data_IF_910332778968
#
_entry.id   IF_910332778968
#
_cell.length_a   1.000
_cell.length_b   1.000
_cell.length_c   1.000
_cell.angle_alpha   90.00
_cell.angle_beta   90.00
_cell.angle_gamma   90.00
#
_symmetry.space_group_name_H-M   'P 1'
#
loop_
_entity.id
_entity.type
_entity.pdbx_description
1 polymer ?
#
# COMPACT_ATOMS: atom_id res chain seq x y z
N UNK A 1 -19.64 16.13 -48.71
CA UNK A 1 -19.17 14.66 -48.08
C UNK A 1 -18.18 14.34 -49.19
N UNK A 2 -18.47 14.27 -50.78
CA UNK A 2 -17.06 14.12 -51.26
C UNK A 2 -15.85 14.58 -51.74
N UNK A 3 -15.98 15.88 -51.48
CA UNK A 3 -14.84 16.91 -51.33
C UNK A 3 -13.69 16.73 -50.47
N UNK A 4 -14.48 16.56 -49.22
CA UNK A 4 -13.57 15.76 -48.23
C UNK A 4 -12.77 14.51 -48.36
N UNK A 5 -13.72 13.22 -48.91
CA UNK A 5 -13.02 12.52 -49.20
C UNK A 5 -11.56 12.49 -49.77
N UNK A 6 -12.22 12.84 -51.60
CA UNK A 6 -11.58 13.85 -52.74
C UNK A 6 -10.14 14.03 -51.90
N UNK A 7 -10.22 15.19 -50.56
CA UNK A 7 -8.90 15.57 -50.63
C UNK A 7 -8.10 14.82 -49.66
N UNK A 8 -8.95 13.80 -48.59
CA UNK A 8 -8.44 13.29 -47.93
C UNK A 8 -7.24 12.20 -48.52
N UNK A 9 -7.95 11.85 -49.70
CA UNK A 9 -7.72 10.73 -50.92
C UNK A 9 -6.29 11.29 -51.49
N UNK A 10 -6.36 12.68 -51.97
CA UNK A 10 -5.59 13.09 -52.96
C UNK A 10 -3.64 13.64 -51.90
N UNK A 11 -4.62 14.03 -50.18
CA UNK A 11 -3.43 14.01 -49.47
C UNK A 11 -2.57 12.79 -48.86
N UNK A 12 -3.63 11.78 -49.34
CA UNK A 12 -2.50 10.27 -48.94
C UNK A 12 -1.65 9.70 -49.88
N UNK A 13 -2.22 10.34 -51.19
CA UNK A 13 -1.25 9.79 -52.41
C UNK A 13 -0.25 10.03 -52.76
N UNK A 14 -0.20 12.00 -51.96
CA UNK A 14 1.02 12.62 -52.31
C UNK A 14 2.05 12.32 -50.64
N UNK A 15 1.56 12.08 -49.83
CA UNK A 15 2.43 11.29 -48.37
C UNK A 15 3.04 10.15 -48.98
N UNK A 16 2.00 8.81 -49.46
CA UNK A 16 2.88 8.01 -49.86
C UNK A 16 3.71 7.85 -51.01
N UNK A 17 3.56 8.76 -51.77
CA UNK A 17 4.54 9.07 -52.99
C UNK A 17 5.92 9.66 -52.57
N UNK A 18 5.92 10.44 -51.43
CA UNK A 18 7.23 10.83 -51.01
C UNK A 18 7.77 9.73 -49.69
N UNK A 19 7.17 8.94 -49.22
CA UNK A 19 7.48 7.43 -48.00
C UNK A 19 8.36 6.84 -49.02
N UNK A 20 7.87 5.86 -50.61
CA UNK A 20 8.10 5.45 -51.59
C UNK A 20 9.92 5.99 -52.29
N UNK A 21 9.53 7.18 -52.58
CA UNK A 21 10.68 7.90 -53.06
C UNK A 21 11.94 8.30 -51.88
N UNK A 22 11.86 7.69 -50.53
CA UNK A 22 12.96 8.09 -49.65
C UNK A 22 12.12 6.57 -48.63
N UNK A 23 12.99 5.56 -49.06
CA UNK A 23 12.95 4.32 -48.47
C UNK A 23 14.06 4.49 -47.36
N UNK A 24 15.35 4.85 -46.86
CA UNK A 24 15.82 5.10 -46.48
C UNK A 24 15.41 5.86 -44.95
N UNK A 25 15.13 6.77 -45.44
CA UNK A 25 14.13 8.12 -44.25
C UNK A 25 13.33 7.16 -43.43
N UNK A 26 12.20 6.40 -44.47
CA UNK A 26 10.88 5.73 -44.16
C UNK A 26 11.32 4.82 -43.01
N UNK A 27 12.33 3.43 -43.35
CA UNK A 27 13.16 2.37 -42.74
C UNK A 27 13.84 3.18 -41.68
N UNK A 28 14.24 4.47 -41.36
CA UNK A 28 14.74 5.25 -40.43
C UNK A 28 13.88 5.72 -39.58
N UNK A 29 12.47 6.19 -39.77
CA UNK A 29 11.33 6.55 -39.14
C UNK A 29 11.13 5.35 -38.63
N UNK A 30 10.81 3.93 -38.92
CA UNK A 30 10.76 2.60 -38.50
C UNK A 30 11.36 2.24 -37.37
N UNK A 31 12.56 2.32 -37.54
CA UNK A 31 13.52 1.72 -36.64
C UNK A 31 13.91 2.97 -35.37
N UNK A 32 13.25 4.22 -35.77
CA UNK A 32 13.14 5.08 -34.37
C UNK A 32 11.74 4.81 -34.01
N UNK A 33 10.78 5.03 -34.57
CA UNK A 33 9.79 4.18 -33.90
C UNK A 33 10.07 3.40 -32.89
N UNK A 34 10.44 1.78 -33.73
CA UNK A 34 10.46 0.56 -32.46
C UNK A 34 11.49 0.74 -31.61
N UNK A 35 12.86 1.62 -31.60
CA UNK A 35 13.35 1.79 -30.57
C UNK A 35 12.97 3.09 -29.56
N UNK A 36 12.17 4.05 -29.56
CA UNK A 36 10.98 4.91 -28.88
C UNK A 36 10.37 3.96 -28.50
N UNK A 37 9.54 2.79 -28.82
CA UNK A 37 8.47 1.96 -28.37
C UNK A 37 9.64 1.15 -27.13
N UNK A 38 10.50 0.32 -27.28
CA UNK A 38 11.02 -0.11 -26.94
C UNK A 38 11.88 0.40 -25.33
N UNK A 39 12.38 1.92 -25.61
CA UNK A 39 13.02 2.80 -24.98
C UNK A 39 11.35 3.06 -23.64
N UNK A 40 10.51 3.55 -24.14
CA UNK A 40 9.16 3.35 -23.52
C UNK A 40 8.95 2.53 -22.23
N UNK A 41 8.80 1.50 -23.16
CA UNK A 41 8.89 0.29 -22.67
C UNK A 41 9.76 -0.03 -21.54
N UNK A 42 10.93 0.03 -21.14
CA UNK A 42 12.09 0.17 -20.51
C UNK A 42 11.50 1.31 -19.08
N UNK A 43 11.24 2.38 -19.51
CA UNK A 43 10.92 3.60 -18.52
C UNK A 43 9.74 3.59 -17.64
N UNK A 44 8.63 2.53 -18.71
CA UNK A 44 7.45 2.54 -17.82
C UNK A 44 7.66 2.11 -16.79
N UNK A 45 6.78 2.24 -15.68
CA UNK A 45 7.03 1.86 -14.21
C UNK A 45 6.03 0.68 -13.82
N UNK A 46 6.84 -0.76 -13.89
CA UNK A 46 5.76 -1.75 -13.79
C UNK A 46 5.32 -1.96 -12.36
N UNK A 47 3.80 -2.13 -12.41
CA UNK A 47 2.83 -2.35 -11.54
C UNK A 47 1.82 -3.96 -12.03
N UNK A 48 1.33 -4.24 -10.50
CA UNK A 48 0.83 -5.03 -10.54
C UNK A 48 -0.83 -5.08 -10.90
N UNK A 49 -1.45 -4.18 -9.99
CA UNK A 49 -2.74 -3.58 -10.41
C UNK A 49 -2.85 -1.76 -9.86
N UNK A 50 -3.35 -0.77 -10.44
CA UNK A 50 -3.27 0.17 -9.64
C UNK A 50 -4.50 0.07 -8.40
N UNK A 51 -4.07 0.48 -7.26
CA UNK A 51 -4.70 1.27 -5.91
C UNK A 51 -6.06 1.74 -6.47
N UNK A 52 -7.08 1.26 -5.67
CA UNK A 52 -8.50 1.78 -6.50
C UNK A 52 -9.06 2.16 -5.28
N UNK A 53 -9.75 3.18 -5.65
CA UNK A 53 -10.33 3.79 -4.34
C UNK A 53 -12.06 3.50 -4.44
N UNK A 54 -11.80 2.22 -3.35
CA UNK A 54 -13.38 1.53 -3.14
C UNK A 54 -14.25 2.26 -1.75
N UNK A 55 -13.53 3.19 -1.32
CA UNK A 55 -14.07 3.77 -0.01
C UNK A 55 -13.92 3.03 1.28
N UNK A 56 -13.39 2.40 0.95
CA UNK A 56 -12.88 1.13 2.80
C UNK A 56 -11.15 1.26 2.95
N UNK A 57 -10.98 1.30 4.22
CA UNK A 57 -9.53 1.40 4.23
C UNK A 57 -9.72 0.30 5.88
N UNK A 58 -8.79 -0.46 5.66
CA UNK A 58 -8.53 -1.38 6.18
C UNK A 58 -7.34 -1.18 7.14
N UNK A 59 -7.33 -1.15 8.62
CA UNK A 59 -5.95 -0.73 9.62
C UNK A 59 -5.38 -1.68 9.85
N UNK A 60 -4.26 -1.65 10.98
CA UNK A 60 -4.08 -2.06 12.08
C UNK A 60 -3.38 -1.41 13.04
N UNK A 61 -3.71 -1.05 14.17
CA UNK A 61 -3.23 -0.81 15.73
C UNK A 61 -2.45 -1.32 16.28
N UNK A 62 -1.14 -0.97 16.58
CA UNK A 62 -0.28 -1.72 17.30
C UNK A 62 0.19 -0.91 18.60
N UNK A 63 0.42 -1.62 19.67
CA UNK A 63 0.89 -0.89 20.76
C UNK A 63 1.80 -1.86 21.53
N UNK A 64 2.94 -1.44 22.67
CA UNK A 64 3.84 -2.11 23.38
C UNK A 64 2.83 -3.82 23.56
N UNK A 65 4.13 -4.52 23.37
CA UNK A 65 4.08 -6.22 23.81
C UNK A 65 3.71 -5.98 25.15
N UNK A 66 3.88 -5.41 26.27
CA UNK A 66 3.61 -4.94 27.66
C UNK A 66 1.82 -4.50 27.77
N UNK A 67 1.39 -4.17 27.03
CA UNK A 67 0.31 -3.44 27.23
C UNK A 67 -0.95 -4.52 27.71
N UNK A 68 -2.09 -3.89 28.63
CA UNK A 68 -3.09 -4.66 29.18
C UNK A 68 -4.05 -4.68 28.22
N UNK A 69 -4.86 -5.36 28.50
CA UNK A 69 -6.39 -5.24 27.90
C UNK A 69 -7.33 -4.35 27.61
N UNK A 70 -7.52 -3.83 28.91
CA UNK A 70 -7.93 -2.74 29.10
C UNK A 70 -7.22 -1.43 28.75
N UNK A 71 -5.92 -1.14 28.94
CA UNK A 71 -5.35 -0.16 28.16
C UNK A 71 -5.45 0.13 26.78
N UNK A 72 -5.09 -1.14 26.13
CA UNK A 72 -5.41 -1.34 24.34
C UNK A 72 -6.94 -0.84 24.27
N UNK A 73 -7.86 -1.34 24.80
CA UNK A 73 -9.08 -0.59 24.36
C UNK A 73 -9.24 0.93 24.82
N UNK A 74 -8.70 1.51 25.62
CA UNK A 74 -8.75 2.94 25.79
C UNK A 74 -8.24 3.70 24.78
N UNK A 75 -6.61 3.35 24.35
CA UNK A 75 -6.09 3.51 22.97
C UNK A 75 -6.34 3.40 22.28
N UNK A 76 -7.28 2.43 21.77
CA UNK A 76 -8.22 2.29 20.63
C UNK A 76 -9.34 2.40 20.27
N UNK A 77 -10.25 3.16 21.73
CA UNK A 77 -10.77 4.25 21.49
C UNK A 77 -11.06 5.89 21.38
N UNK A 78 -9.64 6.20 21.88
CA UNK A 78 -8.71 7.19 21.63
C UNK A 78 -8.53 7.80 20.05
N UNK A 79 -8.07 6.71 19.58
CA UNK A 79 -7.98 6.72 17.69
C UNK A 79 -9.27 6.49 17.09
N UNK A 80 -10.08 5.98 17.80
CA UNK A 80 -11.65 6.10 17.12
C UNK A 80 -12.05 7.31 16.67
N UNK A 81 -11.72 8.14 17.84
CA UNK A 81 -12.46 9.10 18.02
C UNK A 81 -11.49 10.21 17.14
N UNK A 82 -10.37 10.19 17.32
CA UNK A 82 -9.69 11.00 16.01
C UNK A 82 -9.88 10.66 14.82
N UNK A 83 -9.77 9.49 14.15
CA UNK A 83 -10.23 9.32 13.24
C UNK A 83 -11.71 9.52 12.74
N UNK A 84 -12.31 9.60 13.86
CA UNK A 84 -14.08 10.04 13.27
C UNK A 84 -14.60 11.40 13.25
N UNK A 85 -13.22 12.22 13.46
CA UNK A 85 -13.05 13.66 13.41
C UNK A 85 -12.79 13.78 12.35
N UNK A 86 -12.49 12.50 11.20
CA UNK A 86 -11.62 13.43 9.73
C UNK A 86 -13.44 13.65 8.84
N UNK A 87 -13.37 14.43 8.44
CA UNK A 87 -14.71 14.89 7.59
C UNK A 87 -15.02 13.84 6.33
N UNK A 88 -14.12 12.93 5.53
CA UNK A 88 -13.61 11.97 4.83
C UNK A 88 -14.58 10.58 5.54
N UNK A 89 -14.51 10.14 6.85
CA UNK A 89 -14.87 8.83 7.50
C UNK A 89 -16.23 9.55 7.68
N UNK A 90 -17.16 8.12 6.95
CA UNK A 90 -18.21 8.18 7.48
C UNK A 90 -18.91 7.31 8.26
N UNK A 91 -17.93 6.08 8.66
CA UNK A 91 -17.83 5.31 10.13
C UNK A 91 -16.93 4.65 9.87
N UNK A 92 -16.39 4.08 11.53
CA UNK A 92 -15.48 3.09 11.43
C UNK A 92 -15.92 2.13 12.70
N UNK A 93 -15.33 0.69 12.61
CA UNK A 93 -15.36 -0.25 13.20
C UNK A 93 -14.02 -0.88 13.72
N UNK A 94 -13.94 -0.82 14.73
CA UNK A 94 -12.48 -1.50 15.79
C UNK A 94 -13.16 -2.64 16.64
N UNK A 95 -12.22 -3.88 16.30
CA UNK A 95 -12.13 -4.96 17.78
C UNK A 95 -10.91 -4.73 17.35
N UNK A 96 -10.61 -5.53 19.34
CA UNK A 96 -9.50 -5.80 20.05
C UNK A 96 -9.90 -7.06 20.36
N UNK A 97 -8.70 -8.35 20.54
CA UNK A 97 -8.72 -9.42 20.71
C UNK A 97 -7.99 -10.45 20.21
N UNK A 98 -7.81 -11.34 20.55
CA UNK A 98 -7.40 -12.64 20.24
C UNK A 98 -7.87 -13.72 19.26
N UNK A 99 -8.31 -13.26 18.05
CA UNK A 99 -8.85 -13.95 17.30
C UNK A 99 -8.41 -14.91 16.41
N UNK A 100 -9.00 -15.27 14.93
CA UNK A 100 -8.34 -15.96 13.77
C UNK A 100 -7.20 -15.29 12.80
N UNK A 101 -7.80 -13.61 13.31
CA UNK A 101 -7.17 -12.32 12.61
C UNK A 101 -6.28 -11.53 13.20
N UNK A 102 -6.64 -11.68 14.39
CA UNK A 102 -5.60 -11.02 15.59
C UNK A 102 -4.37 -11.78 16.24
N UNK A 103 -3.19 -11.94 15.82
CA UNK A 103 -2.56 -13.37 16.98
C UNK A 103 -1.95 -12.74 18.68
N UNK A 104 -2.43 -11.51 18.59
CA UNK A 104 -2.16 -11.10 20.34
C UNK A 104 -2.95 -10.05 20.58
N UNK A 105 -2.86 -9.72 21.86
CA UNK A 105 -3.41 -8.98 22.66
C UNK A 105 -3.30 -7.11 22.54
N UNK A 106 -2.19 -7.16 21.95
CA UNK A 106 -1.26 -5.31 21.73
C UNK A 106 -1.83 -5.50 19.99
N UNK A 107 -2.23 -6.06 19.66
CA UNK A 107 -2.95 -5.43 18.23
C UNK A 107 -4.47 -5.26 18.01
N UNK A 108 -4.98 -4.90 17.14
CA UNK A 108 -6.44 -3.89 16.98
C UNK A 108 -6.69 -4.08 15.54
N UNK A 109 -7.65 -4.62 15.07
CA UNK A 109 -8.32 -4.17 13.45
C UNK A 109 -9.10 -2.72 13.81
N UNK A 110 -8.64 -2.30 12.30
CA UNK A 110 -10.43 -1.16 12.08
C UNK A 110 -10.60 -1.41 11.15
N UNK A 111 -11.63 -1.08 10.79
CA UNK A 111 -12.10 -0.96 9.06
C UNK A 111 -12.66 0.56 9.72
N UNK A 112 -12.15 1.41 8.46
CA UNK A 112 -12.83 2.67 7.78
C UNK A 112 -13.79 2.84 6.78
N UNK A 113 -14.84 3.02 6.62
CA UNK A 113 -15.74 3.27 5.57
C UNK A 113 -15.76 5.28 5.31
N UNK A 114 -15.17 5.12 4.26
CA UNK A 114 -15.26 6.40 3.95
C UNK A 114 -16.44 7.13 2.77
N UNK A 115 -16.83 7.88 3.35
CA UNK A 115 -17.61 9.11 1.97
C UNK A 115 -17.82 8.69 0.93
N UNK A 116 -18.87 8.01 0.10
CA UNK A 116 -18.56 8.16 -1.09
C UNK A 116 -17.24 9.41 -1.92
N UNK A 117 -16.70 9.18 -3.52
CA UNK A 117 -15.55 10.26 -3.55
C UNK A 117 -16.22 11.21 -3.93
N UNK A 118 -17.12 11.21 -4.47
CA UNK A 118 -18.29 12.84 -4.76
C UNK A 118 -18.86 13.59 -3.47
N UNK A 119 -18.27 12.91 -2.34
CA UNK A 119 -18.95 14.02 -1.34
C UNK A 119 -17.74 14.39 -0.46
N UNK A 120 -16.02 13.76 -0.96
CA UNK A 120 -15.26 14.03 -0.26
C UNK A 120 -13.59 14.85 -0.97
N UNK A 121 -12.88 15.45 -0.75
CA UNK A 121 -12.14 16.70 -1.64
C UNK A 121 -10.86 15.66 -1.62
N UNK A 122 -10.59 14.70 -1.18
CA UNK A 122 -9.46 13.54 -1.04
C UNK A 122 -10.04 12.83 -1.21
N UNK A 123 -8.97 11.62 -2.10
CA UNK A 123 -8.90 10.45 -2.35
C UNK A 123 -7.88 9.61 -1.12
N UNK A 124 -8.33 8.37 -0.86
CA UNK A 124 -8.48 7.62 0.14
C UNK A 124 -6.89 7.30 0.28
N UNK A 125 -5.80 7.59 -0.37
CA UNK A 125 -4.14 7.51 -0.32
C UNK A 125 -3.99 8.67 0.83
N UNK A 126 -4.46 10.29 0.25
CA UNK A 126 -4.52 11.35 1.20
C UNK A 126 -4.88 11.23 2.76
N UNK A 127 -6.32 10.91 2.57
CA UNK A 127 -7.03 10.44 3.83
C UNK A 127 -6.23 9.80 4.52
N UNK A 128 -5.54 8.64 4.19
CA UNK A 128 -4.59 7.69 4.58
C UNK A 128 -3.78 8.24 5.94
N UNK A 129 -2.57 9.12 4.73
CA UNK A 129 -1.72 10.02 5.01
C UNK A 129 -1.64 10.69 6.33
N UNK A 130 -2.93 11.62 5.69
CA UNK A 130 -3.71 12.47 7.12
C UNK A 130 -4.07 11.92 8.00
N UNK A 131 -4.34 10.51 8.25
CA UNK A 131 -5.18 9.85 9.67
C UNK A 131 -3.92 9.11 10.17
N UNK A 132 -3.27 8.24 9.46
CA UNK A 132 -1.91 8.20 10.49
C UNK A 132 -1.04 9.19 10.57
N UNK A 133 -0.90 10.29 10.47
CA UNK A 133 -0.09 11.85 11.01
C UNK A 133 -1.27 12.47 12.36
N UNK A 134 -2.59 12.45 12.10
CA UNK A 134 -2.99 12.64 13.40
C UNK A 134 -2.56 11.79 14.47
N UNK A 135 -2.72 10.20 14.09
CA UNK A 135 -3.02 9.17 14.86
C UNK A 135 -1.33 8.92 15.68
N UNK A 136 -0.40 9.73 14.81
CA UNK A 136 0.85 9.64 15.10
C UNK A 136 1.07 10.33 16.64
N UNK A 137 0.30 11.29 16.92
CA UNK A 137 0.05 12.29 18.09
C UNK A 137 -0.10 11.55 19.64
N UNK A 138 -0.63 10.17 18.83
CA UNK A 138 -1.00 9.56 20.64
C UNK A 138 0.56 8.45 20.78
N UNK A 139 0.95 8.70 21.90
CA UNK A 139 1.96 8.01 22.53
C UNK A 139 2.00 6.84 22.63
N UNK A 140 3.17 6.06 21.75
CA UNK A 140 3.29 4.52 21.99
C UNK A 140 2.21 3.71 21.22
N UNK A 141 1.59 4.17 20.55
CA UNK A 141 0.91 3.35 19.32
C UNK A 141 0.86 3.80 17.79
N UNK A 142 1.21 2.79 17.00
CA UNK A 142 2.19 2.61 15.56
C UNK A 142 0.26 2.15 14.55
N UNK A 143 0.07 3.44 14.09
CA UNK A 143 -1.47 2.94 13.33
C UNK A 143 -0.70 3.02 11.96
N UNK A 144 -1.06 1.46 11.02
CA UNK A 144 -1.24 1.10 9.76
C UNK A 144 -2.40 1.01 8.78
N UNK A 145 -2.29 1.86 8.03
CA UNK A 145 -4.03 1.71 7.11
C UNK A 145 -3.30 1.25 5.78
N UNK A 146 -4.36 0.97 5.01
CA UNK A 146 -4.32 0.44 3.64
C UNK A 146 -5.58 0.49 2.91
N UNK A 147 -6.30 0.85 1.79
CA UNK A 147 -6.80 0.78 1.20
C UNK A 147 -7.23 -0.62 0.86
N UNK A 148 -8.81 -1.23 1.18
CA UNK A 148 -9.12 -2.96 0.59
C UNK A 148 -8.98 -2.51 -1.27
N UNK A 149 -8.25 -3.42 -1.85
CA UNK A 149 -8.44 -3.73 -3.11
C UNK A 149 -9.84 -5.21 -3.30
N UNK A 150 -10.80 -4.46 -4.41
CA UNK A 150 -11.68 -6.10 -5.06
C UNK A 150 -10.78 -7.35 -5.73
N UNK A 151 -9.26 -6.95 -5.80
CA UNK A 151 -8.93 -8.19 -6.53
C UNK A 151 -7.18 -8.28 -5.70
N UNK A 152 -7.46 -9.20 -4.77
CA UNK A 152 -5.71 -9.56 -4.09
C UNK A 152 -5.63 -11.16 -4.31
N UNK A 153 -4.35 -10.87 -4.47
CA UNK A 153 -3.57 -12.63 -4.65
C UNK A 153 -2.42 -12.74 -3.48
N UNK A 154 -3.52 -12.46 -2.12
CA UNK A 154 -3.01 -12.31 -0.74
C UNK A 154 -3.85 -13.41 0.01
N UNK A 155 -2.73 -14.46 0.29
CA UNK A 155 -3.41 -15.39 1.07
C UNK A 155 -3.42 -15.93 2.31
N UNK A 156 -2.72 -14.37 2.85
CA UNK A 156 -2.49 -13.58 4.35
C UNK A 156 -2.74 -12.43 4.74
N UNK A 157 -3.16 -12.22 5.59
CA UNK A 157 -3.43 -10.61 6.13
C UNK A 157 -2.01 -10.04 7.05
N UNK A 158 -1.73 -9.18 6.03
CA UNK A 158 -0.72 -8.27 6.51
C UNK A 158 -0.80 -6.76 7.10
N UNK A 159 0.44 -5.98 7.90
CA UNK A 159 0.31 -4.58 7.77
C UNK A 159 0.85 -4.15 6.73
N UNK A 160 0.96 -4.74 6.19
CA UNK A 160 1.97 -3.96 5.20
C UNK A 160 1.58 -4.73 3.51
N UNK A 161 1.66 -3.71 2.30
CA UNK A 161 0.98 -4.06 0.74
C UNK A 161 2.01 -5.47 0.48
N UNK A 162 2.92 -5.16 1.00
CA UNK A 162 4.53 -6.12 0.76
C UNK A 162 4.60 -6.57 1.87
N UNK A 163 4.92 -8.08 1.78
CA UNK A 163 5.17 -9.39 2.63
C UNK A 163 6.70 -9.86 1.84
N UNK A 164 7.53 -9.84 3.31
CA UNK A 164 8.60 -10.35 3.20
C UNK A 164 8.95 -11.77 4.18
N UNK A 165 9.17 -12.26 4.29
CA UNK A 165 9.37 -13.89 5.09
C UNK A 165 10.55 -13.98 5.11
N UNK A 166 11.52 -14.10 6.72
CA UNK A 166 12.68 -14.53 6.63
C UNK A 166 12.76 -15.87 7.20
N UNK A 167 13.35 -16.92 6.35
CA UNK A 167 13.50 -18.44 7.01
C UNK A 167 14.97 -18.42 7.87
N UNK A 168 14.97 -18.92 9.21
CA UNK A 168 16.40 -19.33 9.59
C UNK A 168 15.57 -21.00 9.78
N UNK A 169 17.06 -21.82 10.78
CA UNK A 169 17.15 -22.88 11.16
C UNK A 169 17.11 -22.80 12.67
N UNK A 170 16.98 -21.56 13.12
CA UNK A 170 17.37 -21.81 14.70
C UNK A 170 16.86 -20.25 14.77
N UNK A 171 15.99 -20.38 16.02
CA UNK A 171 15.50 -19.10 17.17
C UNK A 171 16.52 -17.97 17.42
N UNK A 172 18.28 -18.60 17.71
CA UNK A 172 18.50 -17.44 17.93
C UNK A 172 19.14 -16.70 16.57
N UNK A 173 19.28 -17.33 15.33
CA UNK A 173 19.45 -16.56 14.22
C UNK A 173 18.51 -15.22 13.91
N UNK A 174 17.28 -15.99 13.75
CA UNK A 174 16.40 -14.84 13.71
C UNK A 174 16.13 -13.76 14.55
N UNK A 175 16.07 -14.03 16.12
CA UNK A 175 16.40 -12.82 17.17
C UNK A 175 17.81 -11.68 16.58
N UNK A 176 18.73 -12.05 15.83
CA UNK A 176 19.96 -11.71 15.57
C UNK A 176 20.01 -10.15 14.39
N UNK A 177 19.15 -11.31 13.25
CA UNK A 177 19.09 -11.01 12.22
C UNK A 177 17.99 -9.77 11.53
N UNK A 178 16.59 -10.73 12.18
CA UNK A 178 15.39 -9.74 12.21
C UNK A 178 15.51 -8.35 12.52
N UNK A 179 15.81 -7.82 13.60
CA UNK A 179 16.11 -6.35 13.90
C UNK A 179 17.05 -5.09 12.81
N UNK A 180 18.18 -6.02 12.62
CA UNK A 180 19.18 -5.66 11.57
C UNK A 180 18.65 -5.18 10.02
N UNK A 181 17.94 -6.23 9.30
CA UNK A 181 16.94 -6.13 8.44
C UNK A 181 15.73 -5.21 8.68
N UNK A 182 15.39 -4.87 9.53
CA UNK A 182 14.01 -3.94 9.62
C UNK A 182 14.74 -2.63 9.84
N UNK A 183 16.23 -2.83 10.38
CA UNK A 183 16.86 -1.17 10.07
C UNK A 183 17.04 -0.55 9.28
N UNK A 184 17.92 -1.25 8.59
CA UNK A 184 17.88 -1.15 7.28
C UNK A 184 16.91 -0.74 6.24
N UNK A 185 16.02 -1.80 6.40
CA UNK A 185 14.43 -1.42 5.42
C UNK A 185 14.19 0.41 5.74
N UNK A 186 13.95 0.30 7.13
CA UNK A 186 13.49 1.78 7.63
C UNK A 186 14.52 2.71 7.30
N UNK A 187 15.53 2.84 6.73
CA UNK A 187 16.51 3.53 6.05
C UNK A 187 15.87 4.07 4.81
N UNK A 188 15.52 3.11 3.87
CA UNK A 188 15.54 3.02 2.71
C UNK A 188 14.21 4.60 2.31
N UNK A 189 14.53 5.17 1.39
CA UNK A 189 13.32 6.03 1.27
C UNK A 189 12.73 5.84 0.41
N UNK A 190 12.54 4.30 -0.42
CA UNK A 190 11.70 3.91 -1.20
C UNK A 190 10.49 2.77 -0.38
N UNK A 191 10.71 2.44 0.72
CA UNK A 191 9.68 1.80 1.77
C UNK A 191 9.27 2.65 2.85
N UNK A 192 7.67 2.89 2.86
CA UNK A 192 6.83 3.13 4.17
C UNK A 192 6.25 2.19 5.10
N UNK A 193 6.24 2.77 6.41
CA UNK A 193 5.54 1.54 7.09
C UNK A 193 5.92 -0.10 7.34
N UNK A 194 7.61 0.32 7.79
CA UNK A 194 8.06 -1.02 7.70
C UNK A 194 8.28 -1.55 8.91
N UNK A 195 7.34 -2.68 9.03
CA UNK A 195 6.66 -3.57 10.29
C UNK A 195 7.36 -5.03 10.50
N UNK A 196 7.33 -5.28 11.87
CA UNK A 196 7.71 -7.17 11.87
C UNK A 196 6.86 -7.66 12.98
N UNK A 197 6.78 -8.97 12.35
CA UNK A 197 5.59 -9.97 13.27
C UNK A 197 6.93 -10.42 14.83
N UNK A 198 8.11 -10.26 14.09
CA UNK A 198 8.75 -10.84 15.72
C UNK A 198 8.83 -10.38 16.47
N UNK A 199 7.60 -10.77 17.79
CA UNK A 199 7.37 -10.32 18.85
C UNK A 199 7.82 -10.75 20.20
N UNK A 200 9.25 -10.66 21.30
CA UNK A 200 9.84 -11.50 21.68
C UNK A 200 10.43 -10.62 22.74
N UNK A 201 9.42 -9.44 22.74
CA UNK A 201 9.72 -8.60 24.09
C UNK A 201 8.20 -8.47 25.31
N UNK A 202 7.67 -9.35 25.03
CA UNK A 202 6.55 -9.96 26.20
C UNK A 202 7.25 -10.43 27.42
N UNK A 203 6.72 -9.66 28.15
CA UNK A 203 6.45 -10.30 29.66
C UNK A 203 6.27 -11.48 30.16
N UNK A 204 6.77 -12.50 30.27
CA UNK A 204 6.76 -13.97 30.66
C UNK A 204 7.16 -14.78 32.06
N UNK A 205 5.96 -14.97 32.76
CA UNK A 205 6.36 -15.85 34.08
C UNK A 205 6.84 -17.12 33.93
N UNK A 206 7.90 -17.70 34.58
CA UNK A 206 8.39 -18.92 34.15
C UNK A 206 8.10 -19.67 35.97
N UNK A 207 7.00 -20.78 36.01
CA UNK A 207 6.72 -21.43 36.98
C UNK A 207 7.47 -22.99 36.92
N UNK A 208 8.84 -22.66 37.44
CA UNK A 208 9.49 -24.74 37.53
C UNK A 208 8.70 -25.04 38.65
N UNK A 209 7.85 -26.07 38.38
CA UNK A 209 7.54 -27.02 39.42
C UNK A 209 8.94 -28.16 39.24
N UNK A 210 9.19 -28.30 40.85
CA UNK A 210 10.23 -29.52 40.78
C UNK A 210 9.30 -30.39 41.43
#
# INVERSE_FOLDING_TARGET
SERMFERIIAAYGRVLAKVLNHPWATLGVALGTLALSVMLWIFIPKGFFPIQDNGIIQGTLQAPQTVSFANMAQRQQQVSEIIMKDPAVESLTAYVGVDGTNPSLNSARLQINLKPLDDRDDRVNAVIERLQSAVARVPGIELYLQPIQDLTIDTQVSRTQYQFTLQATSLEALSTWVPQLVDKLKALPQVSDVSSDWQDKGLAADVSVN
#
